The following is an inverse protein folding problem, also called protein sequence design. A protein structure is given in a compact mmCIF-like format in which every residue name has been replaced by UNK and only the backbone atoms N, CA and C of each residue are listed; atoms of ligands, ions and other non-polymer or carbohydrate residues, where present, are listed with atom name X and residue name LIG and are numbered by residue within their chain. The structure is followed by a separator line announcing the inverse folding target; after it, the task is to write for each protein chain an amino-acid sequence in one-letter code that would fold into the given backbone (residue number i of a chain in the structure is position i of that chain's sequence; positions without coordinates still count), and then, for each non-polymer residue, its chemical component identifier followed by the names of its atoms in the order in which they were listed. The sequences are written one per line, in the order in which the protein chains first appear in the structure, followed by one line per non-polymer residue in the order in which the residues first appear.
data_IF_388938550129
#
_entry.id   IF_388938550129
#
_cell.length_a   1.000
_cell.length_b   1.000
_cell.length_c   1.000
_cell.angle_alpha   90.00
_cell.angle_beta   90.00
_cell.angle_gamma   90.00
#
_symmetry.space_group_name_H-M   'P 1'
#
loop_
_entity.id
_entity.type
_entity.pdbx_description
1 polymer ?
#
# COMPACT_ATOMS: atom_id res chain seq x y z
N UNK A 1 20.16 -15.10 8.69
CA UNK A 1 20.58 -13.79 8.57
C UNK A 1 19.21 -12.67 8.54
N UNK A 2 19.54 -11.52 9.67
CA UNK A 2 18.63 -10.65 9.60
C UNK A 2 18.73 -9.82 8.19
N UNK A 3 17.45 -9.95 7.36
CA UNK A 3 17.39 -9.31 6.30
C UNK A 3 16.59 -7.82 6.88
N UNK A 4 16.52 -6.85 7.25
CA UNK A 4 16.09 -6.00 7.53
C UNK A 4 15.71 -5.16 6.06
N UNK A 5 15.16 -4.99 5.32
CA UNK A 5 14.98 -4.11 4.21
C UNK A 5 14.72 -2.31 4.55
N UNK A 6 15.56 -1.89 3.88
CA UNK A 6 15.49 -0.27 4.11
C UNK A 6 14.19 0.12 4.08
N UNK A 7 13.02 0.14 3.38
CA UNK A 7 11.84 -0.33 3.53
C UNK A 7 10.77 -0.29 4.17
N UNK A 8 11.54 -0.82 5.49
CA UNK A 8 10.52 -0.85 6.77
C UNK A 8 10.92 0.16 7.90
N UNK A 9 12.26 0.83 7.45
CA UNK A 9 12.79 2.32 8.03
C UNK A 9 11.68 3.15 7.34
N UNK A 10 11.01 3.21 6.71
CA UNK A 10 10.29 4.22 5.76
C UNK A 10 8.47 4.28 6.62
N UNK A 11 8.84 3.36 7.58
CA UNK A 11 7.34 3.43 8.32
C UNK A 11 8.11 3.76 9.57
N UNK A 12 9.34 4.46 10.09
CA UNK A 12 9.48 4.76 11.21
C UNK A 12 8.56 6.38 11.65
N UNK A 13 8.60 6.63 12.83
CA UNK A 13 7.68 7.34 12.94
C UNK A 13 5.69 7.53 12.31
N UNK A 14 5.28 6.37 12.16
CA UNK A 14 3.95 6.07 11.92
C UNK A 14 2.91 6.64 12.90
N UNK A 15 1.95 7.27 12.87
CA UNK A 15 0.86 7.39 13.61
C UNK A 15 -0.26 7.08 13.10
N UNK A 16 -1.27 7.32 13.77
CA UNK A 16 -2.66 6.51 13.79
C UNK A 16 -3.65 7.56 13.01
N UNK A 17 -4.34 7.61 12.04
CA UNK A 17 -5.42 8.55 11.31
C UNK A 17 -6.89 7.58 11.35
N UNK A 18 -7.36 9.00 11.43
CA UNK A 18 -8.84 8.64 10.08
C UNK A 18 -9.01 9.43 8.79
N UNK A 19 -8.85 8.32 7.66
CA UNK A 19 -8.66 9.17 6.46
C UNK A 19 -10.11 9.29 5.92
N UNK A 20 -10.58 10.92 6.09
CA UNK A 20 -11.61 10.73 5.09
C UNK A 20 -11.45 10.87 3.48
N UNK A 21 -12.12 10.46 2.82
CA UNK A 21 -12.07 10.29 1.25
C UNK A 21 -13.07 10.17 0.39
N UNK A 22 -13.14 10.59 -0.88
CA UNK A 22 -14.54 10.29 -1.98
C UNK A 22 -14.33 9.04 -1.79
N UNK A 23 -15.69 8.64 -2.12
CA UNK A 23 -15.82 7.44 -2.35
C UNK A 23 -16.64 7.14 -3.45
N UNK A 24 -16.76 5.81 -3.99
CA UNK A 24 -18.19 5.92 -5.23
C UNK A 24 -19.12 5.16 -5.09
N UNK A 25 -20.45 4.64 -5.14
CA UNK A 25 -21.67 4.25 -4.84
C UNK A 25 -21.55 2.95 -4.23
N UNK A 26 -20.59 2.42 -4.45
CA UNK A 26 -20.85 1.02 -3.41
C UNK A 26 -19.37 1.18 -2.22
N UNK A 27 -18.71 2.39 -2.08
CA UNK A 27 -18.03 3.10 -0.64
C UNK A 27 -16.77 2.13 -1.18
N UNK A 28 -16.10 2.04 -2.62
CA UNK A 28 -14.95 1.83 -2.41
C UNK A 28 -13.99 3.48 -2.95
N UNK A 29 -12.75 2.93 -2.91
CA UNK A 29 -11.89 4.33 -3.37
C UNK A 29 -10.98 4.91 -2.64
N UNK A 30 -10.26 5.54 -2.19
CA UNK A 30 -10.38 6.87 -3.99
C UNK A 30 -9.93 6.87 -4.59
N UNK A 31 -11.01 7.60 -5.99
CA UNK A 31 -9.85 7.00 -6.88
C UNK A 31 -9.68 8.61 -7.47
N UNK A 32 -8.68 8.75 -8.83
CA UNK A 32 -8.17 9.92 -9.01
C UNK A 32 -7.32 9.39 -10.73
N UNK A 33 -7.39 10.70 -10.97
CA UNK A 33 -6.74 10.71 -12.82
C UNK A 33 -5.16 10.78 -12.54
N UNK A 34 -4.48 10.79 -13.65
CA UNK A 34 -2.92 10.43 -13.62
C UNK A 34 -2.28 11.70 -13.36
N UNK A 35 -2.83 12.53 -12.85
CA UNK A 35 -2.37 13.83 -11.96
C UNK A 35 -2.31 13.76 -10.82
N UNK A 36 -3.29 12.87 -10.10
CA UNK A 36 -3.18 12.22 -8.89
C UNK A 36 -4.58 12.89 -8.26
N UNK A 37 -5.48 13.63 -8.95
CA UNK A 37 -6.71 14.29 -8.15
C UNK A 37 -7.38 13.81 -7.99
N UNK A 38 -8.52 14.26 -7.08
CA UNK A 38 -9.54 13.23 -6.56
C UNK A 38 -10.73 13.20 -7.64
N UNK A 39 -10.86 11.93 -8.39
CA UNK A 39 -12.13 12.14 -8.81
C UNK A 39 -13.62 11.55 -7.96
N UNK A 40 -14.49 12.88 -8.00
CA UNK A 40 -15.26 12.83 -7.51
C UNK A 40 -17.14 11.93 -8.33
N UNK A 41 -17.53 10.68 -7.43
CA UNK A 41 -18.95 10.45 -8.34
C UNK A 41 -20.23 11.18 -8.25
N UNK A 42 -20.90 11.32 -9.74
CA UNK A 42 -21.70 12.11 -9.51
C UNK A 42 -23.25 11.06 -8.43
N UNK A 43 -23.87 12.00 -7.78
CA UNK A 43 -24.66 11.78 -7.09
C UNK A 43 -24.21 10.90 -5.71
N UNK A 44 -22.69 10.70 -5.46
CA UNK A 44 -22.30 10.45 -4.16
C UNK A 44 -21.96 12.08 -3.41
N UNK A 45 -22.56 11.87 -2.46
CA UNK A 45 -22.67 13.14 -1.68
C UNK A 45 -21.77 12.83 -0.33
N UNK A 46 -21.67 11.81 0.13
CA UNK A 46 -21.16 11.49 1.48
C UNK A 46 -19.58 10.91 1.17
N UNK A 47 -18.49 11.65 1.98
CA UNK A 47 -17.19 11.41 1.95
C UNK A 47 -16.97 9.89 2.72
N UNK A 48 -15.94 8.68 2.37
CA UNK A 48 -16.05 7.88 3.13
C UNK A 48 -14.81 7.40 4.20
N UNK A 49 -14.78 6.87 5.33
CA UNK A 49 -13.54 7.16 6.38
C UNK A 49 -13.56 5.71 6.48
N UNK A 50 -11.83 5.74 6.72
CA UNK A 50 -11.18 4.00 7.64
C UNK A 50 -9.96 4.85 8.07
N UNK A 51 -9.82 4.04 8.81
CA UNK A 51 -8.77 4.21 9.66
C UNK A 51 -7.33 3.57 8.98
N UNK A 52 -6.41 4.28 9.38
CA UNK A 52 -4.75 4.48 8.68
C UNK A 52 -4.02 4.39 9.57
N UNK A 53 -2.90 3.46 9.40
CA UNK A 53 -1.76 4.19 9.93
C UNK A 53 -0.71 4.77 8.49
N UNK A 54 -0.10 5.98 9.06
CA UNK A 54 0.58 6.68 8.05
C UNK A 54 1.75 7.78 8.79
N UNK A 55 2.76 7.58 7.70
CA UNK A 55 3.90 9.22 8.32
C UNK A 55 4.06 10.58 7.94
N UNK A 56 3.48 11.55 8.58
CA UNK A 56 3.70 12.92 8.58
C UNK A 56 5.15 13.09 7.76
N UNK A 57 5.21 13.29 6.66
CA UNK A 57 6.00 13.80 5.78
C UNK A 57 6.57 15.50 6.11
N UNK A 58 5.90 16.34 6.27
CA UNK A 58 5.53 17.43 6.56
C UNK A 58 4.73 18.43 5.34
N UNK A 59 4.77 19.33 4.99
CA UNK A 59 4.14 20.37 4.34
C UNK A 59 2.47 19.46 3.64
N UNK A 60 1.66 18.53 4.72
CA UNK A 60 0.62 17.99 4.59
C UNK A 60 1.08 17.17 3.59
N UNK A 61 1.94 16.46 3.54
CA UNK A 61 2.17 15.43 2.65
C UNK A 61 2.54 14.17 3.84
N UNK A 62 1.75 12.97 3.46
CA UNK A 62 1.93 11.92 4.51
C UNK A 62 2.33 10.69 3.35
N UNK A 63 2.89 9.56 4.04
CA UNK A 63 2.97 8.37 3.33
C UNK A 63 2.37 7.30 4.17
N UNK A 64 1.17 6.97 3.71
CA UNK A 64 0.23 5.15 4.09
C UNK A 64 1.67 4.32 4.42
N UNK A 65 1.46 3.69 5.91
CA UNK A 65 2.24 2.55 6.33
C UNK A 65 1.18 1.23 6.64
N UNK A 66 0.17 1.30 6.72
CA UNK A 66 -0.67 0.36 7.08
C UNK A 66 -2.30 0.90 6.79
N UNK A 67 -3.17 -0.05 6.38
CA UNK A 67 -4.60 -0.23 6.69
C UNK A 67 -5.23 -1.11 7.59
N UNK A 68 -6.21 -0.47 8.36
CA UNK A 68 -6.83 -1.27 9.13
C UNK A 68 -7.54 -2.16 8.70
N UNK A 69 -7.97 -2.78 7.45
CA UNK A 69 -8.71 -3.82 7.05
C UNK A 69 -7.77 -4.80 5.87
N UNK A 70 -6.20 -3.64 5.91
CA UNK A 70 -5.49 -4.93 5.03
C UNK A 70 -5.72 -5.00 3.90
N UNK A 71 -5.84 -6.31 3.17
CA UNK A 71 -5.66 -6.45 1.66
C UNK A 71 -7.76 -6.43 1.40
N UNK A 72 -8.87 -6.71 2.75
CA UNK A 72 -10.23 -6.11 2.68
C UNK A 72 -10.36 -4.88 2.95
N UNK A 73 -9.80 -3.88 2.58
CA UNK A 73 -9.57 -2.14 2.60
C UNK A 73 -10.36 -1.89 1.39
N UNK A 74 -10.83 -0.81 1.31
CA UNK A 74 -11.58 -0.24 0.32
C UNK A 74 -10.88 0.65 -0.30
N UNK A 75 -9.90 1.38 0.38
CA UNK A 75 -8.70 2.36 0.05
C UNK A 75 -8.04 1.61 -0.93
N UNK A 76 -7.78 2.45 -2.15
CA UNK A 76 -7.09 2.23 -3.38
C UNK A 76 -5.72 2.81 -3.01
N UNK A 77 -5.66 3.40 -2.04
CA UNK A 77 -4.43 3.31 -1.56
C UNK A 77 -3.48 2.59 -1.08
N UNK A 78 -2.24 2.33 -1.16
CA UNK A 78 -1.30 1.14 -0.64
C UNK A 78 -0.01 1.75 0.31
N UNK A 79 0.71 0.75 0.93
CA UNK A 79 2.10 0.96 1.47
C UNK A 79 2.75 1.43 0.41
N UNK A 80 3.18 2.96 0.94
CA UNK A 80 4.47 3.76 0.58
C UNK A 80 4.13 4.53 -0.55
N UNK A 81 2.53 4.44 -0.69
CA UNK A 81 1.89 5.54 -1.10
C UNK A 81 2.14 6.76 -0.65
N UNK A 82 2.32 7.78 -1.11
CA UNK A 82 1.82 9.58 -0.55
C UNK A 82 0.90 9.73 -1.31
N UNK A 83 0.43 10.72 0.04
CA UNK A 83 -0.52 11.40 -0.47
C UNK A 83 -0.42 13.12 0.45
N UNK A 84 -1.04 14.42 -0.21
CA UNK A 84 -1.53 15.26 0.57
C UNK A 84 -2.57 15.06 1.33
N UNK A 85 -3.26 15.80 2.39
CA UNK A 85 -4.21 15.85 2.92
C UNK A 85 -4.00 16.77 4.07
N UNK A 86 -5.44 17.64 3.97
CA UNK A 86 -5.34 18.46 5.23
C UNK A 86 -5.99 17.78 6.48
N UNK A 87 -5.36 18.34 7.52
CA UNK A 87 -5.31 18.10 8.92
C UNK A 87 -6.76 18.30 9.43
N UNK A 88 -7.94 17.88 9.49
CA UNK A 88 -9.38 18.50 10.23
C UNK A 88 -9.50 18.97 11.34
N UNK A 89 -8.49 17.52 11.71
CA UNK A 89 -8.59 17.41 13.44
C UNK A 89 -7.42 16.59 13.41
N UNK A 90 -6.95 16.38 15.10
CA UNK A 90 -5.94 15.77 15.67
C UNK A 90 -5.11 14.49 15.14
N UNK A 91 -6.70 13.80 15.04
CA UNK A 91 -6.10 12.53 13.78
C UNK A 91 -6.84 12.14 12.74
N UNK A 92 -7.90 13.40 12.67
CA UNK A 92 -8.31 12.79 11.09
C UNK A 92 -7.93 13.64 10.06
N UNK A 93 -7.82 13.03 8.70
CA UNK A 93 -7.12 13.77 7.72
C UNK A 93 -8.11 13.66 6.28
N UNK A 94 -7.93 14.51 5.78
CA UNK A 94 -9.27 14.84 4.57
C UNK A 94 -7.74 14.46 3.38
N UNK A 95 -8.09 13.35 2.71
CA UNK A 95 -7.66 13.31 1.39
C UNK A 95 -7.81 14.35 0.20
N UNK A 96 -6.67 15.08 -0.23
CA UNK A 96 -6.52 16.15 -1.00
C UNK A 96 -6.31 15.28 -2.36
N UNK A 97 -5.15 14.74 -2.37
CA UNK A 97 -4.26 14.16 -3.78
C UNK A 97 -3.56 12.98 -3.11
N UNK A 98 -3.62 12.67 -4.45
CA UNK A 98 -2.39 10.96 -4.63
C UNK A 98 -1.20 11.77 -4.98
N UNK A 99 0.14 11.83 -4.51
CA UNK A 99 1.36 11.90 -5.45
C UNK A 99 1.45 11.14 -6.22
N UNK A 100 1.82 11.36 -7.31
CA UNK A 100 2.37 10.04 -8.56
C UNK A 100 4.02 10.72 -9.26
N UNK A 101 4.83 10.00 -9.92
CA UNK A 101 4.01 8.30 -9.48
C UNK A 101 4.66 7.60 -8.75
N UNK A 102 3.14 6.43 -7.93
CA UNK A 102 3.74 5.91 -7.33
C UNK A 102 5.24 4.66 -7.20
N UNK A 103 5.58 4.80 -5.81
CA UNK A 103 6.90 4.55 -5.44
C UNK A 103 6.96 2.68 -5.55
N UNK A 104 6.34 2.30 -5.26
CA UNK A 104 5.65 0.79 -5.24
C UNK A 104 4.83 0.17 -5.93
N UNK A 105 5.38 -1.37 -6.47
CA UNK A 105 4.20 -2.13 -6.52
C UNK A 105 3.74 -3.43 -5.88
N UNK A 106 2.07 -4.12 -5.96
CA UNK A 106 2.30 -4.66 -4.71
C UNK A 106 1.51 -6.13 -5.17
N UNK A 107 2.08 -6.66 -4.69
CA UNK A 107 1.90 -8.39 -5.59
C UNK A 107 0.89 -9.06 -4.18
N UNK A 108 -0.49 -9.89 -4.44
CA UNK A 108 -0.67 -10.45 -3.11
C UNK A 108 -1.01 -11.66 -3.70
N UNK A 109 -1.28 -12.72 -2.47
CA UNK A 109 -1.27 -13.89 -2.78
C UNK A 109 -1.64 -15.04 -1.56
N UNK A 110 -2.39 -15.83 -1.42
CA UNK A 110 -2.55 -16.78 -0.74
C UNK A 110 -1.18 -17.87 -0.66
N UNK A 111 -0.39 -17.77 1.04
CA UNK A 111 0.37 -18.57 1.11
C UNK A 111 0.22 -19.65 1.83
N UNK A 112 1.07 -20.62 1.74
CA UNK A 112 0.76 -21.62 3.31
C UNK A 112 1.40 -21.05 4.43
N UNK A 113 0.86 -20.98 5.91
CA UNK A 113 1.69 -20.88 7.00
C UNK A 113 2.79 -21.06 6.94
N UNK A 114 3.84 -20.05 7.69
CA UNK A 114 5.11 -19.76 7.49
C UNK A 114 6.02 -19.62 6.36
N UNK A 115 5.16 -18.73 6.17
CA UNK A 115 6.30 -17.65 4.73
C UNK A 115 6.80 -16.50 6.19
N UNK A 116 8.68 -16.66 5.75
CA UNK A 116 9.73 -15.59 6.60
C UNK A 116 10.47 -15.11 5.77
N UNK A 117 11.42 -14.75 6.62
CA UNK A 117 12.84 -14.05 5.92
C UNK A 117 13.71 -14.95 4.97
N UNK A 118 13.31 -15.97 5.56
CA UNK A 118 13.70 -17.05 4.87
C UNK A 118 13.44 -17.28 3.34
N UNK A 119 12.14 -17.02 3.23
CA UNK A 119 11.33 -17.38 1.77
C UNK A 119 12.60 -16.78 0.72
N UNK A 120 12.56 -17.11 -0.53
CA UNK A 120 13.12 -17.02 -1.42
C UNK A 120 12.99 -15.77 -2.04
N UNK A 121 11.19 -15.94 -2.13
CA UNK A 121 10.65 -14.38 -2.59
C UNK A 121 11.04 -13.07 -1.67
N UNK A 122 11.18 -13.49 -0.54
CA UNK A 122 10.96 -12.64 0.81
C UNK A 122 12.49 -11.91 1.00
N UNK A 123 13.54 -12.68 0.15
CA UNK A 123 14.94 -12.46 -0.17
C UNK A 123 14.89 -11.37 -0.96
N UNK A 124 14.47 -11.82 -2.24
CA UNK A 124 14.79 -11.04 -3.31
C UNK A 124 14.14 -9.48 -2.82
N UNK A 125 12.64 -9.82 -2.68
CA UNK A 125 12.03 -8.32 -2.04
C UNK A 125 12.99 -7.45 -1.37
N UNK A 126 13.55 -7.86 -0.55
CA UNK A 126 14.37 -7.10 0.70
C UNK A 126 15.57 -6.84 -0.17
N UNK A 127 15.92 -7.52 -0.77
CA UNK A 127 17.25 -7.37 -1.84
C UNK A 127 17.02 -6.06 -2.72
N UNK A 128 15.95 -5.96 -3.19
CA UNK A 128 15.58 -4.98 -4.11
C UNK A 128 15.28 -4.02 -3.31
N UNK A 129 15.34 -4.11 -2.13
CA UNK A 129 14.73 -2.95 -1.25
C UNK A 129 13.33 -2.60 -1.01
N UNK A 130 12.38 -3.94 -1.23
CA UNK A 130 10.80 -4.01 -1.14
C UNK A 130 10.97 -4.62 0.23
N UNK A 131 9.40 -4.94 0.69
CA UNK A 131 8.74 -5.61 1.96
C UNK A 131 7.90 -6.30 1.57
N UNK A 132 7.88 -7.03 2.56
CA UNK A 132 6.26 -8.10 2.70
C UNK A 132 5.73 -8.16 3.92
N UNK A 133 4.80 -8.36 4.10
CA UNK A 133 4.00 -8.98 5.56
C UNK A 133 2.57 -10.03 4.81
N UNK A 134 2.47 -10.55 6.37
CA UNK A 134 1.26 -11.47 6.48
C UNK A 134 0.00 -10.73 6.79
N UNK A 135 -1.53 -10.95 6.38
CA UNK A 135 -2.41 -10.90 6.97
C UNK A 135 -3.32 -11.76 7.33
N UNK A 136 -4.35 -12.02 8.02
CA UNK A 136 -5.05 -12.87 8.23
C UNK A 136 -5.59 -13.65 7.38
N UNK A 137 -5.71 -15.20 7.89
CA UNK A 137 -5.82 -15.76 6.48
C UNK A 137 -4.77 -16.62 6.03
N UNK A 138 -3.70 -16.11 5.76
CA UNK A 138 -2.43 -16.72 4.71
C UNK A 138 -2.62 -15.54 3.84
N UNK A 139 -2.95 -14.73 4.05
CA UNK A 139 -2.88 -13.64 2.85
C UNK A 139 -1.30 -12.56 2.71
N UNK A 140 -0.43 -13.05 1.89
CA UNK A 140 1.11 -12.05 1.42
C UNK A 140 1.01 -11.09 0.76
N UNK A 141 1.34 -9.76 1.42
CA UNK A 141 2.07 -9.14 0.20
C UNK A 141 3.00 -8.91 -0.10
N UNK A 142 3.38 -8.47 -1.36
CA UNK A 142 5.03 -8.48 -1.50
C UNK A 142 4.84 -7.06 -1.72
N UNK A 143 5.38 -5.80 -1.55
CA UNK A 143 5.45 -4.59 -1.92
C UNK A 143 6.92 -4.39 -2.51
N UNK A 144 7.52 -4.07 -3.84
CA UNK A 144 9.12 -3.85 -4.95
C UNK A 144 8.63 -2.31 -5.38
N UNK A 145 9.61 -2.02 -5.24
CA UNK A 145 10.03 -0.52 -5.64
C UNK A 145 10.19 -0.80 -6.91
N UNK A 146 8.54 -0.13 -7.88
CA UNK A 146 8.80 0.37 -9.55
C UNK A 146 10.13 0.18 -10.12
N UNK A 147 10.53 0.85 -9.93
CA UNK A 147 11.96 1.24 -10.51
C UNK A 147 12.86 -0.50 -10.54
N UNK A 148 12.77 -1.16 -9.33
CA UNK A 148 13.05 -2.61 -9.73
C UNK A 148 12.51 -3.66 -10.28
N UNK A 149 11.06 -3.50 -10.73
CA UNK A 149 9.72 -4.65 -11.52
C UNK A 149 10.13 -4.84 -11.92
N UNK A 150 11.37 -4.59 -13.17
CA UNK A 150 11.72 -5.95 -14.22
C UNK A 150 12.76 -6.92 -13.71
N UNK A 151 13.02 -6.41 -12.69
CA UNK A 151 14.58 -7.02 -11.91
C UNK A 151 14.08 -8.14 -11.32
N UNK A 152 12.69 -8.24 -10.15
CA UNK A 152 11.89 -9.10 -9.51
C UNK A 152 11.55 -9.65 -10.42
N UNK A 153 10.70 -9.56 -11.61
CA UNK A 153 9.83 -10.37 -12.27
C UNK A 153 10.83 -11.52 -12.83
N UNK A 154 12.20 -10.82 -12.76
CA UNK A 154 13.62 -12.22 -13.91
C UNK A 154 13.66 -13.04 -12.38
N UNK A 155 13.78 -12.40 -11.67
CA UNK A 155 14.58 -13.25 -10.14
C UNK A 155 13.29 -14.15 -10.02
N UNK A 156 11.90 -13.49 -9.60
CA UNK A 156 11.15 -14.38 -9.19
C UNK A 156 11.03 -15.73 -10.20
N UNK A 157 11.08 -15.32 -11.52
CA UNK A 157 10.68 -17.08 -12.15
C UNK A 157 11.74 -17.67 -12.44
N UNK A 158 13.04 -17.41 -12.28
CA UNK A 158 14.07 -18.02 -12.29
C UNK A 158 14.11 -18.70 -10.90
N UNK A 159 13.35 -18.21 -9.43
CA UNK A 159 13.16 -19.07 -8.28
C UNK A 159 11.84 -20.09 -8.01
N UNK A 160 10.64 -19.88 -9.20
CA UNK A 160 9.74 -20.87 -9.43
C UNK A 160 8.31 -20.15 -9.98
N UNK A 161 7.59 -20.54 -10.12
CA UNK A 161 6.17 -20.05 -10.16
C UNK A 161 6.03 -19.07 -8.61
N UNK A 162 5.55 -18.13 -8.88
CA UNK A 162 5.08 -16.92 -7.94
C UNK A 162 3.55 -18.20 -7.61
N UNK A 163 3.73 -18.16 -6.55
CA UNK A 163 2.60 -18.86 -5.66
C UNK A 163 1.18 -17.99 -6.20
N UNK A 164 -0.09 -18.37 -6.83
CA UNK A 164 -1.18 -17.96 -6.98
C UNK A 164 -1.01 -16.64 -6.44
N UNK A 165 -0.44 -15.75 -8.16
CA UNK A 165 -0.59 -14.36 -8.13
C UNK A 165 -1.83 -13.85 -8.39
N UNK A 166 -2.94 -13.99 -7.76
CA UNK A 166 -4.44 -13.54 -7.97
C UNK A 166 -3.21 -11.68 -8.01
N UNK A 167 -3.09 -11.34 -9.38
CA UNK A 167 -3.24 -9.91 -9.99
C UNK A 167 -4.20 -9.18 -9.72
N UNK A 168 -5.00 -9.10 -8.10
CA UNK A 168 -6.17 -8.58 -7.41
C UNK A 168 -5.30 -7.08 -7.56
N UNK A 169 -6.31 -6.63 -9.31
CA UNK A 169 -6.10 -4.79 -9.53
C UNK A 169 -6.77 -4.64 -11.25
N UNK A 170 -7.77 -4.87 -11.41
CA UNK A 170 -7.76 -4.08 -12.24
C UNK A 170 -9.24 -2.63 -11.89
#
# INVERSE_FOLDING_TARGET
MNHPSPFYDEHVGTQKFTLIYPGNSEHWGPYWNDAGELTRFEGVHEDEEEEIEAVPLGDNRYRLTEKSFGPLSFLQLEWGDEFLAEQVDTQVLKLTQVILPRRYTHFRFIGSPGFSNDNPFAVIVHELGGGWETCMGGFITLTVPISRLQEFQQRASATGQLPGVLQLKV
#
